data_IF_636611656475
#
_entry.id   IF_636611656475
#
_cell.length_a   1.000
_cell.length_b   1.000
_cell.length_c   1.000
_cell.angle_alpha   90.00
_cell.angle_beta   90.00
_cell.angle_gamma   90.00
#
_symmetry.space_group_name_H-M   'P 1'
#
loop_
_entity.id
_entity.type
_entity.pdbx_description
1 polymer ?
#
# COMPACT_ATOMS: atom_id res chain seq x y z
N UNK A 1 8.68 -17.18 10.54
CA UNK A 1 8.28 -17.59 9.35
C UNK A 1 8.88 -16.17 8.58
N UNK A 2 9.92 -16.37 7.82
CA UNK A 2 9.88 -15.16 6.86
C UNK A 2 9.23 -14.63 6.24
N UNK A 3 9.01 -13.26 6.02
CA UNK A 3 7.77 -12.77 4.96
C UNK A 3 8.25 -12.61 3.45
N UNK A 4 7.61 -13.29 2.19
CA UNK A 4 8.32 -13.58 1.19
C UNK A 4 7.30 -12.44 0.32
N UNK A 5 6.34 -12.15 0.28
CA UNK A 5 5.45 -11.15 -0.64
C UNK A 5 4.53 -9.75 -0.27
N UNK A 6 4.39 -9.04 -0.58
CA UNK A 6 3.33 -8.00 -0.40
C UNK A 6 2.55 -7.90 -0.92
N UNK A 7 1.19 -8.26 -0.74
CA UNK A 7 0.03 -7.84 -1.95
C UNK A 7 -0.57 -6.28 -1.20
N UNK A 8 -1.58 -5.74 -2.16
CA UNK A 8 -1.90 -4.61 -2.61
C UNK A 8 -3.27 -4.35 -3.17
N UNK A 9 -4.37 -3.99 -2.89
CA UNK A 9 -5.25 -3.76 -3.41
C UNK A 9 -5.87 -1.97 -2.97
N UNK A 10 -6.85 -2.02 -4.06
CA UNK A 10 -6.95 -0.26 -3.54
C UNK A 10 -8.42 -0.42 -3.91
N UNK A 11 -9.47 0.90 -3.14
CA UNK A 11 -10.62 1.10 -3.53
C UNK A 11 -10.64 2.15 -3.69
N UNK A 12 -11.03 3.24 -4.71
CA UNK A 12 -11.31 5.18 -4.94
C UNK A 12 -12.88 5.41 -3.98
N UNK A 13 -12.18 5.81 -3.01
CA UNK A 13 -13.42 6.80 -2.69
C UNK A 13 -13.92 8.59 -3.13
N UNK A 14 -14.57 9.19 -2.60
CA UNK A 14 -14.54 10.30 -3.15
C UNK A 14 -13.86 11.65 -3.13
N UNK A 15 -12.82 11.56 -1.99
CA UNK A 15 -11.88 12.24 -1.56
C UNK A 15 -10.34 11.38 -1.17
N UNK A 16 -10.23 10.12 -0.92
CA UNK A 16 -9.46 9.22 -0.70
C UNK A 16 -9.25 7.87 -1.48
N UNK A 17 -8.48 7.23 -0.79
CA UNK A 17 -8.05 5.81 -1.20
C UNK A 17 -8.38 4.35 0.05
N UNK A 18 -8.93 3.70 -0.49
CA UNK A 18 -8.92 2.46 0.84
C UNK A 18 -7.93 1.96 0.34
N UNK A 19 -6.98 1.56 1.01
CA UNK A 19 -5.60 0.73 0.49
C UNK A 19 -5.82 -0.35 1.81
N UNK A 20 -5.60 -2.05 0.99
CA UNK A 20 -5.69 -3.07 1.80
C UNK A 20 -3.96 -3.70 1.55
N UNK A 21 -3.48 -3.96 2.38
CA UNK A 21 -1.99 -4.69 2.15
C UNK A 21 -1.91 -5.80 3.04
N UNK A 22 -1.59 -7.01 2.78
CA UNK A 22 -1.24 -8.35 2.89
C UNK A 22 0.26 -8.52 3.03
N UNK A 23 0.24 -9.33 3.88
CA UNK A 23 1.69 -10.00 4.30
C UNK A 23 1.50 -11.61 4.26
N UNK A 24 2.69 -11.55 3.13
CA UNK A 24 2.66 -13.59 3.13
C UNK A 24 3.95 -14.17 3.02
N UNK A 25 3.69 -15.37 4.03
CA UNK A 25 4.73 -15.96 4.18
C UNK A 25 4.81 -17.02 3.22
N UNK A 26 5.90 -17.82 3.29
CA UNK A 26 6.80 -18.95 1.95
C UNK A 26 5.39 -19.95 1.89
N UNK A 27 4.12 -20.10 2.88
CA UNK A 27 3.16 -21.01 2.92
C UNK A 27 2.26 -20.16 2.50
N UNK A 28 2.05 -19.04 1.85
CA UNK A 28 1.09 -18.58 1.24
C UNK A 28 -0.06 -17.90 2.17
N UNK A 29 0.35 -17.93 3.61
CA UNK A 29 -0.19 -17.39 4.95
C UNK A 29 -0.13 -15.87 5.41
N UNK A 30 -1.63 -15.46 5.23
CA UNK A 30 -1.33 -14.23 5.96
C UNK A 30 -1.35 -13.52 7.11
N UNK A 31 -0.01 -12.71 7.20
CA UNK A 31 0.32 -12.35 8.50
C UNK A 31 0.74 -11.23 9.10
N UNK A 32 0.83 -10.87 10.38
CA UNK A 32 0.58 -9.66 11.07
C UNK A 32 2.55 -9.35 11.31
N UNK A 33 2.69 -8.52 11.45
CA UNK A 33 4.35 -8.59 11.58
C UNK A 33 4.37 -7.11 11.98
N UNK A 34 5.21 -6.29 12.66
CA UNK A 34 6.39 -5.34 12.86
C UNK A 34 6.71 -4.43 12.03
N UNK A 35 5.97 -3.50 11.32
CA UNK A 35 6.32 -3.22 9.93
C UNK A 35 6.37 -2.03 10.24
N UNK A 36 6.55 -1.01 9.06
CA UNK A 36 6.50 0.09 8.49
C UNK A 36 6.08 -0.13 7.39
N UNK A 37 4.85 0.49 7.00
CA UNK A 37 4.34 1.31 5.23
C UNK A 37 4.58 2.68 4.95
N UNK A 38 5.12 2.60 4.04
CA UNK A 38 5.22 3.82 2.76
C UNK A 38 4.53 4.23 2.13
N UNK A 39 3.34 4.76 1.46
CA UNK A 39 2.24 4.67 0.39
C UNK A 39 2.95 6.09 -0.57
N UNK A 40 3.72 6.14 -1.48
CA UNK A 40 3.14 6.79 -2.90
C UNK A 40 2.49 6.81 -3.70
N UNK A 41 2.00 8.19 -4.52
CA UNK A 41 1.36 8.01 -5.77
C UNK A 41 1.86 8.45 -6.97
N UNK A 42 1.88 7.76 -7.72
CA UNK A 42 2.94 7.63 -8.87
C UNK A 42 1.81 7.79 -10.52
N UNK A 43 2.15 8.58 -11.35
CA UNK A 43 1.26 9.11 -12.40
C UNK A 43 1.57 7.79 -13.42
N UNK A 44 0.56 7.44 -14.17
CA UNK A 44 0.98 6.34 -14.66
C UNK A 44 0.80 6.82 -16.64
N UNK A 45 2.04 6.21 -17.06
CA UNK A 45 2.56 6.36 -18.29
C UNK A 45 2.15 5.62 -18.83
N UNK A 46 1.01 5.83 -19.94
CA UNK A 46 0.45 4.50 -20.92
C UNK A 46 1.22 4.20 -22.01
N UNK A 47 1.77 2.89 -22.35
CA UNK A 47 2.47 2.46 -23.36
C UNK A 47 4.06 3.27 -22.96
N UNK A 48 4.45 2.60 -21.90
CA UNK A 48 5.58 2.76 -21.47
C UNK A 48 6.52 1.90 -21.11
N UNK A 49 8.10 1.61 -21.25
CA UNK A 49 8.62 0.51 -20.45
C UNK A 49 8.55 0.85 -18.90
N UNK A 50 8.61 2.20 -19.03
CA UNK A 50 8.34 2.24 -17.21
C UNK A 50 6.99 2.77 -17.23
N UNK A 51 5.93 1.89 -16.93
CA UNK A 51 4.30 2.61 -16.36
C UNK A 51 4.74 3.90 -15.49
N UNK A 52 5.25 3.87 -14.13
CA UNK A 52 5.49 4.83 -13.11
C UNK A 52 6.31 5.80 -13.42
N UNK A 53 5.41 6.98 -13.91
CA UNK A 53 5.93 7.86 -14.32
C UNK A 53 6.06 8.77 -12.99
N UNK A 54 5.99 10.48 -13.04
CA UNK A 54 6.18 11.19 -11.76
C UNK A 54 5.52 11.66 -10.87
N UNK A 55 6.32 11.23 -9.50
CA UNK A 55 5.69 10.62 -8.12
C UNK A 55 4.49 12.18 -7.70
N UNK A 56 3.18 11.80 -7.84
CA UNK A 56 2.38 13.14 -7.33
C UNK A 56 2.65 13.28 -6.26
N UNK A 57 2.05 11.96 -4.92
CA UNK A 57 1.69 12.52 -3.86
C UNK A 57 2.93 11.54 -2.86
N UNK A 58 2.86 12.17 -1.73
CA UNK A 58 3.60 10.60 -0.80
C UNK A 58 2.42 11.29 0.61
N UNK A 59 2.28 10.60 1.74
CA UNK A 59 2.18 10.14 2.86
C UNK A 59 2.79 9.78 3.64
N UNK A 60 2.61 10.43 4.81
CA UNK A 60 3.75 10.09 5.89
C UNK A 60 3.85 8.80 6.34
N UNK A 61 5.00 8.09 6.58
CA UNK A 61 4.79 6.92 7.29
C UNK A 61 4.22 6.08 8.18
N UNK A 62 3.67 5.06 8.09
CA UNK A 62 2.91 4.48 8.64
C UNK A 62 3.50 3.42 9.94
N UNK A 63 4.00 3.62 11.14
CA UNK A 63 5.18 3.11 11.39
C UNK A 63 4.12 2.41 12.54
N UNK A 64 4.32 0.60 12.13
CA UNK A 64 3.05 0.15 12.85
C UNK A 64 3.91 -1.58 13.93
N UNK A 65 4.77 -0.48 14.38
CA UNK A 65 6.08 -1.74 15.11
C UNK A 65 5.92 -1.93 16.70
N UNK A 66 4.67 -1.14 16.63
CA UNK A 66 3.56 -1.14 18.67
C UNK A 66 3.12 -2.38 17.80
N UNK A 67 2.40 -3.16 18.69
CA UNK A 67 1.32 -4.04 18.78
C UNK A 67 0.24 -3.60 18.81
N UNK A 68 -0.16 -2.67 19.65
CA UNK A 68 -0.95 -1.58 19.66
C UNK A 68 -1.56 -1.00 18.72
N UNK A 69 -0.50 -0.22 18.19
CA UNK A 69 -1.14 0.27 16.98
C UNK A 69 -0.82 -0.48 15.58
N UNK A 70 -0.42 -1.46 15.55
CA UNK A 70 -0.28 -2.76 14.59
C UNK A 70 -1.89 -3.73 13.92
N UNK A 71 -2.55 -3.09 15.54
CA UNK A 71 -3.77 -4.24 15.77
C UNK A 71 -4.86 -3.04 15.09
N UNK A 72 -4.76 -1.64 15.11
CA UNK A 72 -5.53 -0.97 15.59
C UNK A 72 -5.79 -0.70 13.44
N UNK A 73 -4.64 -1.34 12.73
CA UNK A 73 -4.62 -1.29 11.13
C UNK A 73 -5.08 -2.67 10.59
N UNK A 74 -5.17 -3.25 11.45
CA UNK A 74 -5.27 -5.31 11.26
C UNK A 74 -6.56 -5.52 11.18
N UNK A 75 -7.32 -5.85 10.04
CA UNK A 75 -8.61 -6.55 9.58
C UNK A 75 -8.85 -7.51 9.77
N UNK A 76 -9.17 -8.66 10.63
CA UNK A 76 -9.15 -9.97 10.93
C UNK A 76 -9.74 -10.62 9.61
N UNK A 77 -10.51 -9.99 9.35
CA UNK A 77 -12.09 -10.93 8.69
C UNK A 77 -11.18 -10.77 7.05
N UNK A 78 -10.47 -9.93 6.55
CA UNK A 78 -9.56 -10.05 5.71
C UNK A 78 -8.06 -10.41 5.60
N UNK A 79 -7.38 -10.26 6.89
CA UNK A 79 -6.30 -11.04 6.99
C UNK A 79 -5.55 -10.14 6.38
N UNK A 80 -5.61 -8.66 6.11
CA UNK A 80 -4.75 -7.46 5.60
C UNK A 80 -5.27 -6.04 6.48
N UNK A 81 -4.03 -5.86 6.39
CA UNK A 81 -3.65 -4.47 6.64
C UNK A 81 -4.98 -2.94 5.63
N UNK A 82 -5.89 -2.50 6.77
CA UNK A 82 -6.66 -1.32 5.91
C UNK A 82 -5.95 -0.10 5.98
N UNK A 83 -5.80 0.95 5.04
CA UNK A 83 -5.40 2.60 5.30
C UNK A 83 -6.24 3.16 4.56
N UNK A 84 -6.46 4.34 5.37
CA UNK A 84 -7.13 5.18 4.46
C UNK A 84 -6.32 6.22 3.79
N UNK A 85 -6.25 6.54 2.76
CA UNK A 85 -5.48 7.81 2.38
C UNK A 85 -6.31 8.82 1.86
N UNK A 86 -5.50 10.13 2.30
CA UNK A 86 -6.56 11.13 1.78
C UNK A 86 -6.07 11.58 0.39
N UNK A 87 -6.92 11.85 -0.49
CA UNK A 87 -5.55 12.46 -1.76
C UNK A 87 -5.88 14.17 -1.89
N UNK A 88 -5.11 15.02 -2.69
CA UNK A 88 -5.27 16.32 -2.36
C UNK A 88 -6.07 16.81 -3.42
N UNK A 89 -6.20 16.09 -4.22
CA UNK A 89 -7.37 16.40 -5.58
C UNK A 89 -8.46 14.98 -5.83
N UNK A 90 -9.61 15.01 -6.24
CA UNK A 90 -10.21 14.00 -7.03
C UNK A 90 -9.00 13.20 -8.06
N UNK A 91 -9.20 11.83 -8.70
CA UNK A 91 -8.52 11.67 -9.57
C UNK A 91 -9.12 11.60 -10.82
N UNK A 92 -8.02 12.19 -11.89
CA UNK A 92 -8.37 12.96 -12.74
C UNK A 92 -7.57 12.00 -14.19
N UNK A 93 -7.10 11.23 -13.73
CA UNK A 93 -5.98 10.46 -14.63
C UNK A 93 -5.91 9.11 -14.13
N UNK A 94 -5.27 8.71 -14.41
CA UNK A 94 -4.95 6.65 -14.02
C UNK A 94 -3.58 6.61 -13.19
N UNK A 95 -3.51 6.42 -12.12
CA UNK A 95 -2.08 6.36 -10.89
C UNK A 95 -1.69 5.19 -11.02
N UNK A 96 -0.72 4.92 -10.21
CA UNK A 96 -0.22 3.59 -9.88
C UNK A 96 -0.09 4.58 -8.28
N UNK A 97 -0.37 3.52 -7.37
CA UNK A 97 -0.20 3.02 -5.64
C UNK A 97 0.79 2.68 -5.46
N UNK A 98 1.81 2.86 -4.78
CA UNK A 98 3.01 1.97 -4.48
C UNK A 98 3.21 1.91 -2.84
N UNK A 99 3.12 0.36 -2.47
CA UNK A 99 3.47 0.60 -1.10
C UNK A 99 4.66 -0.13 -0.68
N UNK A 100 5.30 0.45 0.55
CA UNK A 100 7.11 0.16 0.48
C UNK A 100 6.62 -0.56 2.00
N UNK A 101 7.25 -1.48 2.56
CA UNK A 101 6.87 -2.14 3.20
C UNK A 101 8.57 -1.90 3.97
N UNK A 102 8.95 -1.65 4.98
CA UNK A 102 10.12 -1.49 5.96
C UNK A 102 9.92 -2.61 6.88
N UNK A 103 11.16 -3.70 6.69
CA UNK A 103 11.21 -4.73 8.31
C UNK A 103 12.45 -3.80 9.22
N UNK A 104 12.51 -4.02 10.40
CA UNK A 104 12.70 -3.71 11.39
C UNK A 104 14.65 -4.14 11.07
N UNK A 105 14.84 -5.00 10.34
CA UNK A 105 16.09 -5.83 9.54
C UNK A 105 16.51 -5.30 8.64
N UNK A 106 15.73 -4.30 8.35
CA UNK A 106 15.78 -3.33 7.06
C UNK A 106 15.88 -3.77 5.75
N UNK A 107 15.30 -4.85 5.90
CA UNK A 107 14.40 -5.37 4.62
C UNK A 107 13.33 -4.58 3.87
N UNK A 108 12.98 -4.66 2.91
CA UNK A 108 11.89 -3.96 2.34
C UNK A 108 11.39 -4.64 1.07
N UNK A 109 10.23 -4.50 1.18
CA UNK A 109 8.98 -5.59 0.24
C UNK A 109 8.75 -4.20 -0.38
N UNK A 110 8.08 -4.47 -1.59
CA UNK A 110 7.17 -3.30 -2.40
C UNK A 110 6.22 -4.00 -3.21
N UNK A 111 5.25 -3.20 -3.44
CA UNK A 111 3.73 -3.82 -4.40
C UNK A 111 3.25 -2.62 -4.99
N UNK A 112 2.88 -2.94 -5.56
CA UNK A 112 2.03 -1.46 -6.70
C UNK A 112 0.75 -1.98 -7.39
N UNK A 113 -0.51 -1.15 -6.79
CA UNK A 113 -1.81 -0.84 -7.54
C UNK A 113 -2.11 0.18 -8.44
N UNK A 114 -2.60 -0.43 -9.56
CA UNK A 114 -3.43 0.52 -10.26
C UNK A 114 -4.42 1.05 -9.50
N UNK A 115 -4.36 2.36 -9.74
CA UNK A 115 -5.68 3.11 -9.34
C UNK A 115 -6.26 3.71 -10.59
N UNK A 116 -7.70 3.23 -11.02
CA UNK A 116 -7.99 4.04 -12.45
C UNK A 116 -8.70 5.63 -11.84
N UNK A 117 -8.39 6.31 -12.96
CA UNK A 117 -9.74 7.65 -12.98
C UNK A 117 -11.42 7.21 -12.70
N UNK A 118 -12.26 8.03 -11.60
CA UNK A 118 -12.92 8.03 -11.11
C UNK A 118 -13.76 8.34 -12.57
N UNK A 119 -14.94 7.77 -13.00
CA UNK A 119 -15.65 7.59 -14.42
C UNK A 119 -16.43 9.65 -14.43
#
# INVERSE_FOLDING_TARGET
MPLTELTAANDVAKAGIRAYVGLMDEYDCQQKWPVTFRFELYQQVPRSAEPKGKRIQTWPDFNLTDPAKNNQFWKDFLRAYEFNLELDSAPDQNYILQVTCLFPDNRRLTAESPLKKTP
#
